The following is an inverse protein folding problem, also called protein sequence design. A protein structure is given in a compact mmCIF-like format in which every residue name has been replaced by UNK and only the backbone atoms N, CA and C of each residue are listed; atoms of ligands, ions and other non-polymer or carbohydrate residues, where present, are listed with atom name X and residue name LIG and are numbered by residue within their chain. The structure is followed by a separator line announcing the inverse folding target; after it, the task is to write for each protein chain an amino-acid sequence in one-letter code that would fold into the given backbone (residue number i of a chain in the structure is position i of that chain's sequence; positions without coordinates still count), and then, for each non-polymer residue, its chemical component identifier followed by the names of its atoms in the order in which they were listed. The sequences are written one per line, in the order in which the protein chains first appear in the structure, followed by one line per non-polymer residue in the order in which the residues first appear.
data_IF_508793128424
#
_entry.id   IF_508793128424
#
_cell.length_a   1.000
_cell.length_b   1.000
_cell.length_c   1.000
_cell.angle_alpha   90.00
_cell.angle_beta   90.00
_cell.angle_gamma   90.00
#
_symmetry.space_group_name_H-M   'P 1'
#
loop_
_entity.id
_entity.type
_entity.pdbx_description
1 polymer ?
#
# COMPACT_ATOMS: atom_id res chain seq x y z
N UNK A 1 15.92 6.02 2.26
CA UNK A 1 14.55 5.77 2.63
C UNK A 1 13.89 4.23 2.72
N UNK A 2 13.13 4.47 3.83
CA UNK A 2 12.15 3.41 3.29
C UNK A 2 10.52 3.19 2.24
N UNK A 3 10.19 2.50 1.54
CA UNK A 3 8.93 3.05 0.88
C UNK A 3 8.39 1.73 1.57
N UNK A 4 7.07 2.35 2.17
CA UNK A 4 6.28 1.68 2.43
C UNK A 4 4.54 1.65 1.35
N UNK A 5 4.59 0.65 0.90
CA UNK A 5 3.21 0.68 -0.31
C UNK A 5 2.18 0.20 0.82
N UNK A 6 0.71 0.77 1.10
CA UNK A 6 -0.15 0.56 1.53
C UNK A 6 -1.67 0.37 0.68
N UNK A 7 -1.92 -0.85 0.46
CA UNK A 7 -3.03 -1.53 -0.22
C UNK A 7 -4.19 -2.29 0.41
N UNK A 8 -5.49 -2.34 0.00
CA UNK A 8 -6.42 -2.71 0.67
C UNK A 8 -7.53 -2.45 -0.39
N UNK A 9 -8.55 -3.05 0.63
CA UNK A 9 -9.88 -3.21 0.10
C UNK A 9 -10.41 -1.83 -0.05
N UNK A 10 -11.29 -0.78 -0.64
CA UNK A 10 -11.87 0.00 -1.23
C UNK A 10 -12.77 0.17 -0.13
N UNK A 11 -13.54 -0.95 0.75
CA UNK A 11 -14.61 -0.38 1.62
C UNK A 11 -13.91 -1.05 3.42
N UNK A 12 -12.59 -0.91 2.87
CA UNK A 12 -11.58 -0.79 4.48
C UNK A 12 -11.93 0.26 5.20
N UNK A 13 -11.95 0.20 6.76
CA UNK A 13 -12.34 1.32 7.13
C UNK A 13 -12.00 1.16 8.87
N UNK A 14 -10.82 0.07 8.81
CA UNK A 14 -10.83 0.03 10.67
C UNK A 14 -9.42 0.77 10.81
N UNK A 15 -9.68 1.58 10.91
CA UNK A 15 -8.28 2.64 11.19
C UNK A 15 -7.72 2.69 12.51
N UNK A 16 -8.24 1.79 13.27
CA UNK A 16 -7.15 1.09 14.54
C UNK A 16 -6.43 0.42 13.95
N UNK A 17 -6.84 -0.79 13.58
CA UNK A 17 -6.02 -2.15 12.81
C UNK A 17 -5.23 -1.27 11.65
N UNK A 18 -5.83 -0.25 10.84
CA UNK A 18 -4.51 0.38 9.91
C UNK A 18 -3.29 1.09 10.16
N UNK A 19 -3.72 1.83 11.50
CA UNK A 19 -2.78 2.25 12.37
C UNK A 19 -2.06 1.37 13.16
N UNK A 20 -2.17 0.76 13.94
CA UNK A 20 -1.53 -0.52 14.65
C UNK A 20 -0.83 -0.99 14.23
N UNK A 21 -1.45 -1.81 13.03
CA UNK A 21 -0.58 -2.47 11.63
C UNK A 21 0.65 -1.58 11.25
N UNK A 22 0.61 -0.61 10.93
CA UNK A 22 1.32 0.40 10.28
C UNK A 22 2.79 0.84 11.53
N UNK A 23 2.51 1.39 12.68
CA UNK A 23 3.20 1.26 13.89
C UNK A 23 4.17 0.14 14.08
N UNK A 24 3.69 -1.27 14.05
CA UNK A 24 4.32 -2.27 14.33
C UNK A 24 5.32 -1.97 13.17
N UNK A 25 5.07 -1.91 11.87
CA UNK A 25 5.74 -2.21 11.04
C UNK A 25 6.81 -1.46 10.93
N UNK A 26 6.90 -0.20 11.69
CA UNK A 26 7.77 0.66 11.76
C UNK A 26 8.62 0.68 12.48
N UNK A 27 8.18 0.05 13.77
CA UNK A 27 9.08 -0.02 14.76
C UNK A 27 10.80 -0.72 14.18
N UNK A 28 10.96 -1.33 13.99
CA UNK A 28 12.20 -1.85 13.53
C UNK A 28 12.73 -1.07 11.95
N UNK A 29 12.24 -0.12 11.72
CA UNK A 29 13.02 0.85 10.64
C UNK A 29 13.17 2.05 11.31
N UNK A 30 14.76 2.33 11.08
CA UNK A 30 15.42 3.64 11.69
C UNK A 30 15.51 4.43 10.36
N UNK A 31 15.41 4.29 9.22
CA UNK A 31 15.51 5.71 8.04
C UNK A 31 14.67 6.16 7.50
N UNK A 32 14.46 7.26 7.09
CA UNK A 32 13.10 8.21 6.46
C UNK A 32 12.27 6.97 5.77
N UNK A 33 10.76 7.30 5.99
CA UNK A 33 9.97 6.73 5.46
C UNK A 33 8.75 7.36 4.76
N UNK A 34 9.02 6.83 3.58
CA UNK A 34 7.55 7.22 2.00
C UNK A 34 6.28 6.23 2.21
N UNK A 35 5.36 6.59 2.70
CA UNK A 35 3.98 5.84 2.35
C UNK A 35 3.99 6.02 1.04
N UNK A 36 2.97 4.90 0.21
CA UNK A 36 2.72 4.85 -1.26
C UNK A 36 1.33 4.36 -0.54
N UNK A 37 0.75 5.06 -1.88
CA UNK A 37 -0.37 4.40 -2.01
C UNK A 37 -0.78 5.04 -3.50
N UNK A 38 -2.25 3.73 -4.04
CA UNK A 38 -3.07 4.21 -5.04
C UNK A 38 -3.92 5.30 -4.93
N UNK A 39 -4.09 5.74 -4.32
CA UNK A 39 -5.22 6.98 -4.33
C UNK A 39 -6.53 6.43 -4.08
N UNK A 40 -6.51 5.49 -3.93
CA UNK A 40 -8.16 4.69 -3.67
C UNK A 40 -8.99 5.05 -2.81
N UNK A 41 -10.08 4.70 -2.13
CA UNK A 41 -10.71 4.98 -1.24
C UNK A 41 -10.66 3.70 -0.24
N UNK A 42 -10.43 3.70 1.21
CA UNK A 42 -11.08 2.26 2.04
C UNK A 42 -9.15 3.20 2.93
N UNK A 43 -8.66 1.44 2.39
CA UNK A 43 -6.91 1.46 2.91
C UNK A 43 -6.17 2.46 2.74
N UNK A 44 -6.50 2.95 1.37
CA UNK A 44 -5.37 3.97 0.53
C UNK A 44 -5.34 5.03 1.46
N UNK A 45 -6.92 5.98 1.60
CA UNK A 45 -7.30 6.99 2.18
C UNK A 45 -6.74 7.40 3.39
N UNK A 46 -6.55 5.99 4.19
CA UNK A 46 -6.60 5.92 5.74
C UNK A 46 -5.60 5.75 5.91
N UNK A 47 -4.49 5.48 4.70
CA UNK A 47 -2.73 5.70 5.32
C UNK A 47 -2.41 6.99 4.51
N UNK A 48 -2.79 7.61 3.63
CA UNK A 48 -3.02 9.27 3.37
C UNK A 48 -2.77 9.30 4.63
N UNK A 49 -3.86 9.56 5.09
CA UNK A 49 -4.24 10.49 6.69
C UNK A 49 -2.84 9.95 7.67
N UNK A 50 -2.79 9.04 7.45
CA UNK A 50 -1.70 8.38 8.24
C UNK A 50 -0.64 9.06 8.27
N UNK A 51 -0.01 9.11 7.23
CA UNK A 51 1.44 9.89 6.66
C UNK A 51 0.88 11.09 6.69
N UNK A 52 0.03 11.41 6.74
CA UNK A 52 -0.09 13.09 7.12
C UNK A 52 -0.23 13.95 8.32
N UNK A 53 -0.60 12.51 9.34
CA UNK A 53 -0.76 13.07 10.66
C UNK A 53 0.39 12.55 11.62
N UNK A 54 0.88 12.18 11.05
CA UNK A 54 2.72 11.44 11.50
C UNK A 54 3.94 12.21 10.87
N UNK A 55 3.57 12.78 10.02
CA UNK A 55 4.97 13.88 9.17
C UNK A 55 5.59 12.87 8.24
N UNK A 56 5.22 11.75 7.96
CA UNK A 56 6.07 11.12 6.89
C UNK A 56 5.28 11.32 5.42
N UNK A 57 6.52 11.26 4.42
CA UNK A 57 6.66 11.64 2.63
C UNK A 57 5.54 10.62 2.43
N UNK A 58 4.88 11.29 1.25
CA UNK A 58 3.83 10.51 0.46
C UNK A 58 3.50 10.51 -0.34
N UNK A 59 3.63 9.36 -1.22
CA UNK A 59 3.82 9.72 -2.76
C UNK A 59 2.08 8.92 -3.45
N UNK A 60 1.77 9.27 -4.47
CA UNK A 60 0.55 8.61 -4.80
C UNK A 60 0.40 8.88 -6.15
N UNK A 61 -0.50 7.32 -6.30
CA UNK A 61 -0.37 7.11 -8.02
C UNK A 61 -1.66 6.85 -7.92
N UNK A 62 -2.40 7.26 -8.68
CA UNK A 62 -3.79 7.08 -9.35
C UNK A 62 -3.71 6.15 -10.50
N UNK A 63 -4.79 5.12 -10.78
CA UNK A 63 -4.98 4.54 -11.66
C UNK A 63 -5.52 5.35 -12.72
N UNK A 64 -5.55 5.26 -14.01
CA UNK A 64 -6.01 5.85 -15.21
C UNK A 64 -6.74 5.17 -15.71
N UNK A 65 -7.58 5.11 -15.59
CA UNK A 65 -9.19 4.60 -15.66
C UNK A 65 -9.39 4.80 -17.14
N UNK A 66 -9.34 6.32 -17.57
CA UNK A 66 -9.60 6.46 -19.32
C UNK A 66 -8.63 5.62 -20.10
N UNK A 67 -7.64 5.60 -19.61
CA UNK A 67 -6.32 4.78 -20.68
C UNK A 67 -6.38 3.28 -20.90
N UNK A 68 -6.29 2.92 -19.28
CA UNK A 68 -6.31 1.16 -19.02
C UNK A 68 -7.37 0.70 -18.86
N UNK A 69 -8.43 1.25 -18.91
CA UNK A 69 -10.08 0.92 -18.30
C UNK A 69 -10.25 -0.17 -17.50
N UNK A 70 -9.91 -1.74 -16.80
CA UNK A 70 -10.18 -2.58 -16.25
C UNK A 70 -8.91 -2.91 -15.70
N UNK A 71 -7.91 -2.52 -16.73
CA UNK A 71 -5.94 -2.60 -16.38
C UNK A 71 -5.57 -1.90 -15.47
N UNK A 72 -6.26 -0.83 -15.10
CA UNK A 72 -5.56 0.31 -14.33
C UNK A 72 -5.33 0.49 -13.42
N UNK A 73 -5.50 -0.54 -12.50
CA UNK A 73 -5.26 -0.88 -11.15
C UNK A 73 -4.52 -1.70 -11.27
N UNK A 74 -4.10 -2.78 -11.93
CA UNK A 74 -2.62 -3.92 -12.23
C UNK A 74 -1.90 -2.66 -12.70
N UNK A 75 -1.97 -2.19 -13.52
CA UNK A 75 -0.63 -0.93 -14.17
C UNK A 75 -0.35 0.06 -13.04
N UNK A 76 -1.49 0.63 -12.57
CA UNK A 76 -0.80 1.38 -11.07
C UNK A 76 -0.25 0.66 -10.10
N UNK A 77 -0.65 -0.81 -9.85
CA UNK A 77 0.17 -1.59 -8.95
C UNK A 77 1.75 -1.64 -9.60
N UNK A 78 1.91 -2.17 -10.43
CA UNK A 78 3.16 -2.33 -11.17
C UNK A 78 3.83 -0.56 -11.05
N UNK A 79 3.15 0.34 -11.34
CA UNK A 79 4.01 1.04 -11.17
C UNK A 79 4.60 1.90 -9.64
N UNK A 80 3.77 1.55 -9.15
CA UNK A 80 4.14 1.67 -7.42
C UNK A 80 5.05 0.81 -6.99
N UNK A 81 5.61 -0.40 -7.18
CA UNK A 81 6.14 -1.44 -6.97
C UNK A 81 7.12 -0.90 -8.08
N UNK A 82 7.71 -0.50 -9.11
CA UNK A 82 8.59 -0.09 -9.46
C UNK A 82 9.15 1.34 -9.13
N UNK A 83 8.44 2.11 -8.17
CA UNK A 83 8.91 3.28 -7.92
C UNK A 83 9.47 2.70 -6.57
N UNK A 84 8.78 1.95 -5.30
CA UNK A 84 9.37 1.41 -4.48
C UNK A 84 10.57 0.83 -4.55
N UNK A 85 10.97 0.23 -5.72
CA UNK A 85 12.11 -0.50 -5.97
C UNK A 85 13.64 0.60 -5.85
N UNK A 86 13.00 1.56 -6.38
CA UNK A 86 14.49 2.55 -6.75
C UNK A 86 14.64 3.25 -5.34
N UNK A 87 14.03 2.88 -3.83
CA UNK A 87 14.25 3.31 -2.55
C UNK A 87 15.30 1.94 -2.23
N UNK A 88 16.19 2.55 -1.07
CA UNK A 88 16.90 1.63 -0.48
C UNK A 88 15.98 0.35 0.17
N UNK A 89 14.91 0.34 0.47
CA UNK A 89 14.08 -0.74 0.99
C UNK A 89 12.58 -0.83 0.64
N UNK A 90 11.84 -1.67 0.02
CA UNK A 90 10.84 -1.21 0.04
C UNK A 90 9.94 -2.66 0.59
N UNK A 91 8.80 -2.25 1.48
CA UNK A 91 7.70 -3.02 1.80
C UNK A 91 6.60 -3.09 1.55
N UNK A 92 5.49 -3.70 1.36
CA UNK A 92 3.94 -3.88 0.86
C UNK A 92 3.30 -4.41 2.53
N UNK A 93 1.98 -3.44 2.56
CA UNK A 93 1.44 -3.38 3.78
C UNK A 93 -0.05 -3.93 3.08
N UNK A 94 -0.92 -4.62 3.27
CA UNK A 94 -2.29 -5.28 2.60
C UNK A 94 -2.68 -5.34 3.64
N UNK A 95 -4.27 -4.71 3.24
CA UNK A 95 -5.33 -4.83 4.16
C UNK A 95 -6.43 -5.92 3.22
N UNK A 96 -6.31 -6.66 3.75
CA UNK A 96 -7.22 -7.70 2.10
C UNK A 96 -7.89 -8.73 3.24
N UNK A 97 -9.36 -8.40 2.80
CA UNK A 97 -10.16 -9.78 2.78
C UNK A 97 -10.63 -10.81 2.56
N UNK A 98 -9.45 -11.15 1.42
CA UNK A 98 -9.70 -12.47 0.86
C UNK A 98 -10.15 -12.88 -0.47
N UNK A 99 -10.30 -11.55 -0.97
CA UNK A 99 -11.26 -11.83 -2.19
C UNK A 99 -10.91 -10.72 -3.00
N UNK A 100 -10.27 -9.39 -2.96
CA UNK A 100 -10.32 -8.02 -3.54
C UNK A 100 -9.04 -8.69 -4.83
N UNK A 101 -9.36 -8.57 -5.56
CA UNK A 101 -8.45 -8.33 -6.69
C UNK A 101 -7.09 -7.99 -7.05
N UNK A 102 -7.43 -6.56 -6.54
CA UNK A 102 -6.38 -5.48 -6.55
C UNK A 102 -5.61 -5.48 -5.74
N UNK A 103 -6.04 -5.90 -4.35
CA UNK A 103 -4.97 -6.09 -3.49
C UNK A 103 -4.28 -7.10 -3.40
N UNK A 104 -5.22 -8.50 -4.16
CA UNK A 104 -4.19 -9.89 -3.91
C UNK A 104 -3.35 -9.52 -5.41
N UNK A 105 -3.68 -8.68 -6.32
CA UNK A 105 -3.05 -8.50 -7.56
C UNK A 105 -0.98 -7.81 -6.87
N UNK A 106 -1.40 -6.99 -5.96
CA UNK A 106 0.05 -5.79 -5.16
C UNK A 106 0.42 -7.03 -4.41
N UNK A 107 -0.16 -7.74 -3.54
CA UNK A 107 0.73 -8.88 -3.03
C UNK A 107 1.18 -10.09 -4.00
N UNK A 108 0.52 -10.28 -5.04
CA UNK A 108 1.27 -11.38 -5.70
C UNK A 108 3.09 -10.60 -6.67
N UNK A 109 2.49 -9.52 -7.31
CA UNK A 109 3.24 -9.12 -7.81
C UNK A 109 4.70 -8.64 -6.78
N UNK A 110 4.69 -8.09 -5.53
CA UNK A 110 5.13 -8.11 -4.38
C UNK A 110 6.31 -9.36 -4.29
N UNK A 111 5.43 -10.39 -3.82
CA UNK A 111 6.04 -11.70 -3.46
C UNK A 111 7.20 -12.22 -4.63
N UNK A 112 6.47 -11.28 -6.10
CA UNK A 112 7.22 -12.46 -7.26
C UNK A 112 8.80 -11.50 -7.53
N UNK A 113 8.88 -10.79 -6.84
CA UNK A 113 9.90 -9.71 -6.72
C UNK A 113 10.83 -9.72 -5.76
N UNK A 114 10.08 -10.50 -4.83
CA UNK A 114 11.16 -10.35 -3.19
C UNK A 114 11.05 -9.39 -2.60
N UNK A 115 9.89 -8.57 -2.29
CA UNK A 115 9.47 -7.37 -1.10
C UNK A 115 9.39 -8.15 -0.06
N UNK A 116 9.49 -7.71 1.11
CA UNK A 116 8.87 -8.35 2.32
C UNK A 116 7.11 -7.87 2.06
N UNK A 117 6.58 -8.59 2.39
CA UNK A 117 4.84 -8.43 2.43
C UNK A 117 4.39 -8.53 3.72
N UNK A 118 3.27 -7.65 4.63
CA UNK A 118 2.62 -7.94 5.37
C UNK A 118 1.26 -8.04 5.13
N UNK A 119 0.37 -9.04 5.23
CA UNK A 119 -0.74 -9.59 4.89
C UNK A 119 -1.52 -9.23 6.05
N UNK A 120 -2.48 -8.22 6.18
CA UNK A 120 -3.06 -7.79 6.97
C UNK A 120 -4.64 -8.28 6.96
N UNK A 121 -5.47 -9.78 7.68
CA UNK A 121 -6.78 -9.82 7.11
C UNK A 121 -7.54 -9.21 7.61
N UNK A 122 -9.00 -8.66 7.33
CA UNK A 122 -9.81 -8.57 8.05
C UNK A 122 -11.46 -8.65 7.40
N UNK A 123 -12.12 -8.66 8.08
CA UNK A 123 -13.89 -8.90 7.53
C UNK A 123 -14.30 -8.10 7.30
N UNK A 124 -15.43 -8.34 6.07
CA UNK A 124 -16.11 -7.69 5.97
C UNK A 124 -17.78 -7.53 6.65
#
# INVERSE_FOLDING_TARGET
MTGIIVCGGRDFNDRQLLEASLYTILLGIDDDIEIITGGAKGADALAKKYAQENGYALKEFRADWKRYRKGAGPVRNAEMLKYALTLENAIVAGFWDGKSRGTADMLQKARAKGVKTYEIRYEK
#
